data_IF_665943288869
#
_entry.id   IF_665943288869
#
_cell.length_a   1.000
_cell.length_b   1.000
_cell.length_c   1.000
_cell.angle_alpha   90.00
_cell.angle_beta   90.00
_cell.angle_gamma   90.00
#
_symmetry.space_group_name_H-M   'P 1'
#
loop_
_entity.id
_entity.type
_entity.pdbx_description
1 polymer ?
#
# COMPACT_ATOMS: atom_id res chain seq x y z
N UNK A 1 5.56 -15.67 -1.70
CA UNK A 1 5.66 -14.05 -1.27
C UNK A 1 4.46 -13.51 -1.27
N UNK A 2 3.47 -13.32 0.28
CA UNK A 2 2.30 -12.66 -0.11
C UNK A 2 2.30 -11.08 -0.34
N UNK A 3 1.72 -10.38 -1.36
CA UNK A 3 1.64 -9.23 -1.53
C UNK A 3 0.18 -8.80 -0.91
N UNK A 4 0.48 -7.86 0.03
CA UNK A 4 -0.96 -7.31 0.57
C UNK A 4 -1.37 -6.11 -0.53
N UNK A 5 -2.28 -5.71 -0.72
CA UNK A 5 -2.70 -4.96 -2.01
C UNK A 5 -3.85 -4.34 -1.40
N UNK A 6 -4.03 -2.81 -1.41
CA UNK A 6 -5.50 -2.21 -1.34
C UNK A 6 -6.63 -2.17 -2.88
N UNK A 7 -7.72 -2.11 -2.89
CA UNK A 7 -8.74 -2.42 -3.76
C UNK A 7 -8.29 -1.22 -4.97
N UNK A 8 -7.63 -0.13 -4.49
CA UNK A 8 -7.33 0.75 -5.16
C UNK A 8 -5.67 0.54 -5.76
N UNK A 9 -5.12 0.17 -5.66
CA UNK A 9 -3.55 -0.48 -5.59
C UNK A 9 -3.91 -1.82 -6.80
N UNK A 10 -4.97 -2.61 -6.38
CA UNK A 10 -5.10 -3.54 -7.48
C UNK A 10 -5.98 -3.16 -8.99
N UNK A 11 -6.81 -2.62 -9.22
CA UNK A 11 -7.68 -1.55 -9.87
C UNK A 11 -6.37 -0.59 -10.60
N UNK A 12 -5.44 0.02 -10.24
CA UNK A 12 -4.55 0.45 -11.31
C UNK A 12 -3.75 -0.45 -11.69
N UNK A 13 -3.64 -1.38 -11.02
CA UNK A 13 -2.23 -2.69 -11.69
C UNK A 13 -3.53 -2.82 -12.93
N UNK A 14 -4.53 -3.69 -13.08
CA UNK A 14 -5.07 -4.07 -14.35
C UNK A 14 -5.34 -2.94 -15.04
N UNK A 15 -5.26 -1.14 -14.84
CA UNK A 15 -5.79 -0.32 -16.29
C UNK A 15 -4.05 -0.21 -16.45
N UNK A 16 -3.22 -0.68 -15.93
CA UNK A 16 -1.40 -0.44 -16.08
C UNK A 16 -1.17 -1.51 -17.36
N UNK A 17 -1.61 -2.58 -16.96
CA UNK A 17 -1.69 -3.99 -17.83
C UNK A 17 -2.45 -3.34 -18.66
N UNK A 18 -3.64 -2.78 -19.07
CA UNK A 18 -4.30 -2.90 -20.57
C UNK A 18 -3.53 -2.06 -21.43
N UNK A 19 -2.81 -0.88 -20.51
CA UNK A 19 -1.61 0.13 -21.33
C UNK A 19 -0.56 -0.47 -21.62
N UNK A 20 -0.08 -1.59 -21.09
CA UNK A 20 1.18 -2.60 -21.79
C UNK A 20 1.40 -3.59 -22.69
N UNK A 21 -0.70 -3.95 -22.64
CA UNK A 21 -1.03 -4.73 -23.53
C UNK A 21 -1.68 -4.01 -24.46
N UNK A 22 -1.45 -2.42 -24.78
CA UNK A 22 -1.64 -1.67 -25.88
C UNK A 22 -3.27 -1.40 -26.02
N UNK A 23 -4.02 -1.93 -24.97
CA UNK A 23 -5.53 -2.20 -25.14
C UNK A 23 -6.02 -0.64 -24.94
N UNK A 24 -5.38 -0.17 -23.94
CA UNK A 24 -5.31 0.99 -23.45
C UNK A 24 -4.37 2.48 -23.90
N UNK A 25 -4.51 3.78 -23.95
CA UNK A 25 -3.79 4.60 -23.90
C UNK A 25 -3.18 5.22 -23.00
N UNK A 26 -1.94 5.73 -22.27
CA UNK A 26 -1.53 6.09 -21.20
C UNK A 26 -2.48 7.56 -20.67
N UNK A 27 -3.03 8.26 -21.74
CA UNK A 27 -4.12 9.18 -21.98
C UNK A 27 -5.28 9.00 -21.23
N UNK A 28 -6.22 7.66 -21.83
CA UNK A 28 -7.16 7.29 -21.68
C UNK A 28 -7.21 6.70 -19.76
N UNK A 29 -6.03 6.11 -19.82
CA UNK A 29 -5.30 5.59 -18.42
C UNK A 29 -5.16 6.69 -17.04
N UNK A 30 -4.76 7.65 -18.22
CA UNK A 30 -4.67 9.34 -16.68
C UNK A 30 -6.02 9.37 -16.16
N UNK A 31 -7.17 9.54 -17.06
CA UNK A 31 -8.47 9.62 -16.85
C UNK A 31 -8.92 8.77 -16.04
N UNK A 32 -9.47 6.95 -16.35
CA UNK A 32 -9.53 6.38 -15.76
C UNK A 32 -9.32 6.59 -14.05
N UNK A 33 -8.25 6.46 -14.13
CA UNK A 33 -7.02 6.61 -12.41
C UNK A 33 -6.92 7.84 -11.84
N UNK A 34 -7.78 9.08 -12.65
CA UNK A 34 -7.74 10.44 -11.99
C UNK A 34 -6.37 10.97 -11.81
N UNK A 35 -5.05 10.74 -13.13
CA UNK A 35 -4.22 11.07 -12.54
C UNK A 35 -3.50 11.50 -13.99
N UNK A 36 -2.15 12.29 -13.58
CA UNK A 36 -1.08 12.72 -14.72
C UNK A 36 -0.93 11.87 -15.52
N UNK A 37 -0.43 12.09 -16.68
CA UNK A 37 0.30 11.14 -17.56
C UNK A 37 1.38 10.86 -17.57
N UNK A 38 1.87 11.90 -16.61
CA UNK A 38 3.57 11.57 -16.25
C UNK A 38 3.03 10.72 -14.85
N UNK A 39 2.23 10.96 -14.42
CA UNK A 39 2.36 9.92 -13.15
C UNK A 39 1.92 8.35 -13.49
N UNK A 40 0.74 7.95 -14.65
CA UNK A 40 1.48 6.72 -15.58
C UNK A 40 2.31 6.29 -15.73
N UNK A 41 3.26 7.20 -16.61
CA UNK A 41 4.39 6.79 -17.29
C UNK A 41 5.48 6.23 -15.74
N UNK A 42 5.09 6.81 -14.51
CA UNK A 42 6.20 6.53 -13.55
C UNK A 42 5.53 5.07 -13.05
N UNK A 43 4.39 4.95 -12.69
CA UNK A 43 4.12 3.75 -12.83
C UNK A 43 4.05 2.78 -13.53
N UNK A 44 4.06 2.82 -14.59
CA UNK A 44 4.45 1.80 -16.02
C UNK A 44 5.96 1.33 -15.97
N UNK A 45 6.61 2.40 -15.53
CA UNK A 45 8.69 2.52 -15.31
C UNK A 45 8.29 1.34 -14.32
N UNK A 46 7.53 1.61 -12.70
CA UNK A 46 7.75 1.06 -11.65
C UNK A 46 7.83 -0.66 -11.59
N UNK A 47 6.66 -0.60 -12.56
CA UNK A 47 5.70 -2.28 -12.83
C UNK A 47 7.07 -2.89 -13.95
N UNK A 48 7.44 -2.25 -14.62
CA UNK A 48 8.53 -2.80 -15.31
C UNK A 48 9.82 -2.67 -14.66
N UNK A 49 10.27 -2.43 -13.87
CA UNK A 49 11.38 -2.20 -12.93
C UNK A 49 11.41 -3.28 -11.77
N UNK A 50 9.80 -3.60 -11.02
CA UNK A 50 9.55 -4.35 -9.85
C UNK A 50 8.62 -5.01 -9.79
N UNK A 51 8.04 -5.31 -10.69
CA UNK A 51 6.43 -6.10 -11.07
C UNK A 51 5.54 -5.59 -10.24
N UNK A 52 4.72 -6.76 -10.18
CA UNK A 52 3.91 -6.20 -8.91
C UNK A 52 3.94 -5.84 -7.52
N UNK A 53 5.20 -6.13 -7.00
CA UNK A 53 5.55 -5.66 -6.01
C UNK A 53 5.68 -4.55 -5.53
N UNK A 54 5.91 -3.90 -6.89
CA UNK A 54 6.35 -2.20 -6.83
C UNK A 54 4.96 -1.41 -6.89
N UNK A 55 3.77 -2.19 -7.12
CA UNK A 55 2.63 -1.66 -7.20
C UNK A 55 1.70 -1.49 -6.14
N UNK A 56 2.28 -2.12 -4.66
CA UNK A 56 2.08 -2.37 -3.16
C UNK A 56 2.94 -1.25 -3.00
N UNK A 57 1.52 -0.44 -1.69
CA UNK A 57 2.64 0.93 -0.88
C UNK A 57 4.24 0.76 -0.04
N UNK A 58 4.79 1.13 -0.42
CA UNK A 58 6.17 0.77 0.11
C UNK A 58 6.72 0.20 1.83
N UNK A 59 5.50 0.94 2.35
CA UNK A 59 5.78 1.31 3.61
C UNK A 59 4.93 -0.22 3.91
N UNK A 60 4.21 -0.85 3.69
CA UNK A 60 3.80 -1.74 4.15
C UNK A 60 4.73 -3.06 4.51
N UNK A 61 4.31 -3.46 5.91
CA UNK A 61 5.28 -4.32 6.44
C UNK A 61 6.52 -3.82 7.06
N UNK A 62 6.59 -2.31 6.91
CA UNK A 62 7.61 -1.73 7.66
C UNK A 62 7.12 -1.19 8.57
N UNK A 63 7.94 -1.04 9.76
CA UNK A 63 7.96 -0.56 11.00
C UNK A 63 7.40 1.03 10.53
N UNK A 64 6.64 1.73 11.36
CA UNK A 64 6.19 3.21 11.17
C UNK A 64 7.47 3.97 11.79
N UNK A 65 7.53 5.33 11.30
CA UNK A 65 8.79 5.91 11.18
C UNK A 65 9.18 6.55 13.07
N UNK A 66 7.84 6.70 14.17
CA UNK A 66 7.24 6.88 14.97
C UNK A 66 7.53 5.70 16.16
N UNK A 67 8.04 4.62 15.27
CA UNK A 67 7.29 3.42 16.30
C UNK A 67 8.25 3.29 17.81
N UNK A 68 7.41 3.56 18.84
CA UNK A 68 8.25 3.18 20.48
C UNK A 68 9.06 1.74 20.42
N UNK A 69 9.97 1.78 21.08
CA UNK A 69 10.27 0.38 21.40
C UNK A 69 9.85 -0.61 21.82
N UNK A 70 9.85 -1.60 21.52
CA UNK A 70 9.39 -3.19 21.79
C UNK A 70 9.48 -3.24 23.41
N UNK A 71 10.09 -2.89 23.64
CA UNK A 71 10.08 -3.14 25.24
C UNK A 71 9.55 -2.30 25.81
N UNK A 72 9.57 -0.53 25.44
CA UNK A 72 8.40 0.61 26.03
C UNK A 72 7.06 -0.22 25.68
N UNK A 73 6.52 -0.55 24.32
CA UNK A 73 5.43 -1.04 24.16
C UNK A 73 5.35 -2.36 24.99
N UNK A 74 5.55 -3.63 25.14
CA UNK A 74 5.35 -4.64 26.08
C UNK A 74 5.14 -4.33 27.66
N UNK A 75 5.73 -2.97 28.07
CA UNK A 75 5.51 -2.77 29.02
C UNK A 75 4.57 -1.56 29.70
N UNK A 76 4.33 -1.12 28.48
CA UNK A 76 3.16 -0.23 28.08
C UNK A 76 2.17 -1.63 28.35
N UNK A 77 1.53 -2.26 27.37
CA UNK A 77 0.32 -3.64 27.48
C UNK A 77 0.50 -4.28 28.72
N UNK A 78 1.66 -4.60 29.58
CA UNK A 78 1.48 -5.35 31.12
C UNK A 78 0.80 -4.61 31.72
N UNK A 79 0.77 -3.35 32.24
CA UNK A 79 0.41 -2.33 32.86
C UNK A 79 -1.17 -2.33 32.43
N UNK A 80 -1.62 -2.13 31.27
CA UNK A 80 -3.11 -1.91 31.03
C UNK A 80 -3.56 -3.26 31.33
N UNK A 81 -2.66 -4.53 30.88
CA UNK A 81 -3.61 -5.53 31.13
C UNK A 81 -3.79 -6.32 32.81
N UNK A 82 -2.96 -5.64 33.61
CA UNK A 82 -2.46 -5.59 34.94
C UNK A 82 -3.90 -4.78 36.02
N UNK A 83 -4.27 -3.54 35.09
CA UNK A 83 -4.84 -2.74 35.88
C UNK A 83 -6.00 -2.16 35.10
N UNK A 84 -6.74 -2.42 33.86
CA UNK A 84 -7.71 -2.01 33.58
C UNK A 84 -8.10 -2.96 32.43
N UNK A 85 -8.10 -4.12 33.82
CA UNK A 85 -9.36 -5.61 33.40
C UNK A 85 -10.92 -4.44 33.66
N UNK A 86 -11.09 -5.24 32.37
CA UNK A 86 -12.73 -4.51 32.82
C UNK A 86 -13.25 -3.57 31.83
N UNK A 87 -12.12 -2.64 30.63
CA UNK A 87 -12.47 -1.66 29.61
C UNK A 87 -12.42 -2.78 28.47
N UNK A 88 -13.91 -2.55 28.15
CA UNK A 88 -13.95 -3.48 26.57
C UNK A 88 -14.42 -2.44 25.23
N UNK A 89 -14.68 -3.22 24.77
CA UNK A 89 -14.84 -2.01 23.68
C UNK A 89 -16.76 -1.92 23.80
N UNK A 90 -17.27 -0.61 24.33
CA UNK A 90 -18.36 -0.45 23.87
C UNK A 90 -19.16 0.05 22.83
#
# INVERSE_FOLDING_TARGET
MLITMSDKEIQRLAVLQDVRDHRLTQVRAAEILNLSTRQITRLLQKLNQDGVSGMAHASRGQPGHRRHDVLLKSECLSIISEHLLGFGPT
#
